data_IF_224050462144
#
_entry.id   IF_224050462144
#
_cell.length_a   1.000
_cell.length_b   1.000
_cell.length_c   1.000
_cell.angle_alpha   90.00
_cell.angle_beta   90.00
_cell.angle_gamma   90.00
#
_symmetry.space_group_name_H-M   'P 1'
#
loop_
_entity.id
_entity.type
_entity.pdbx_description
1 polymer ?
#
# COMPACT_ATOMS: atom_id res chain seq x y z
N UNK A 1 -15.35 -14.41 7.66
CA UNK A 1 -15.43 -13.35 7.47
C UNK A 1 -14.22 -12.50 7.22
N UNK A 2 -14.16 -12.07 5.91
CA UNK A 2 -12.47 -11.51 5.91
C UNK A 2 -12.56 -10.36 6.12
N UNK A 3 -11.48 -10.12 7.51
CA UNK A 3 -11.33 -8.34 8.75
C UNK A 3 -10.37 -7.71 7.32
N UNK A 4 -9.22 -8.41 7.13
CA UNK A 4 -8.15 -7.82 6.55
C UNK A 4 -7.75 -8.70 5.64
N UNK A 5 -6.79 -7.91 4.63
CA UNK A 5 -5.70 -9.04 4.13
C UNK A 5 -4.54 -9.18 4.71
N UNK A 6 -4.27 -10.80 4.59
CA UNK A 6 -2.60 -11.14 5.02
C UNK A 6 -1.43 -10.11 5.44
N UNK A 7 -1.37 -9.46 3.79
CA UNK A 7 -0.66 -8.60 3.89
C UNK A 7 -0.67 -7.65 4.75
N UNK A 8 -1.69 -7.17 4.66
CA UNK A 8 -2.33 -5.64 5.62
C UNK A 8 -1.71 -6.10 7.12
N UNK A 9 -2.27 -7.77 7.69
CA UNK A 9 -1.46 -7.80 9.30
C UNK A 9 -0.07 -8.05 9.22
N UNK A 10 0.30 -8.44 8.10
CA UNK A 10 1.85 -8.55 8.32
C UNK A 10 2.59 -7.05 8.45
N UNK A 11 2.21 -6.19 7.81
CA UNK A 11 2.75 -4.61 7.61
C UNK A 11 2.11 -3.80 9.14
N UNK A 12 0.85 -4.28 9.35
CA UNK A 12 -0.24 -3.62 10.86
C UNK A 12 1.65 -4.28 11.97
N UNK A 13 1.78 -5.69 12.14
CA UNK A 13 3.10 -6.40 12.85
C UNK A 13 4.09 -5.76 12.87
N UNK A 14 4.76 -5.62 11.78
CA UNK A 14 5.68 -4.86 11.63
C UNK A 14 6.34 -3.36 12.27
N UNK A 15 5.06 -2.49 11.42
CA UNK A 15 5.39 -1.48 11.50
C UNK A 15 4.92 -1.51 13.26
N UNK A 16 4.34 -1.99 14.14
CA UNK A 16 4.34 -1.83 15.40
C UNK A 16 5.44 -2.09 16.37
N UNK A 17 6.29 -3.65 15.79
CA UNK A 17 7.47 -3.67 16.35
C UNK A 17 8.43 -2.88 15.85
N UNK A 18 8.50 -1.79 14.81
CA UNK A 18 9.73 -1.22 14.19
C UNK A 18 9.15 0.47 15.64
N UNK A 19 7.66 0.40 16.24
CA UNK A 19 7.52 1.41 16.69
C UNK A 19 7.75 1.44 18.23
N UNK A 20 8.07 -0.12 18.60
CA UNK A 20 7.74 -0.68 20.14
C UNK A 20 9.64 -0.29 20.35
N UNK A 21 10.33 -0.84 19.42
CA UNK A 21 11.98 -0.72 19.38
C UNK A 21 11.88 0.95 19.27
N UNK A 22 11.55 1.98 18.47
CA UNK A 22 12.22 3.39 18.82
C UNK A 22 11.79 3.86 20.54
N UNK A 23 10.50 3.30 20.59
CA UNK A 23 9.77 3.67 22.53
C UNK A 23 10.84 3.16 22.80
N UNK A 24 11.68 1.78 23.27
CA UNK A 24 12.78 1.53 23.70
C UNK A 24 13.74 1.92 23.70
N UNK A 25 14.43 2.60 22.71
CA UNK A 25 15.32 3.27 22.32
C UNK A 25 15.26 4.50 23.23
N UNK A 26 14.51 4.70 22.80
CA UNK A 26 14.05 6.36 23.64
C UNK A 26 13.87 6.33 25.05
N UNK A 27 13.76 5.04 25.41
CA UNK A 27 13.69 4.82 27.18
C UNK A 27 14.74 4.75 27.32
N UNK A 28 15.78 4.12 26.86
CA UNK A 28 16.59 3.27 27.27
C UNK A 28 18.14 4.42 27.12
N UNK A 29 18.11 5.00 26.09
CA UNK A 29 19.43 6.58 25.71
C UNK A 29 19.38 7.24 27.06
N UNK A 30 18.03 7.88 27.73
CA UNK A 30 18.43 8.78 28.81
C UNK A 30 18.68 8.01 30.15
N UNK A 31 18.62 6.38 30.02
CA UNK A 31 19.05 5.70 30.83
C UNK A 31 20.46 5.80 31.25
N UNK A 32 21.37 5.61 29.81
CA UNK A 32 22.44 4.82 29.28
C UNK A 32 22.78 6.24 29.91
N UNK A 33 22.55 7.35 29.62
CA UNK A 33 23.50 8.97 29.60
C UNK A 33 23.44 9.16 31.15
N UNK A 34 22.59 8.56 31.77
CA UNK A 34 22.39 8.76 33.34
C UNK A 34 23.64 8.06 34.31
N UNK A 35 23.61 6.85 33.52
CA UNK A 35 24.57 6.03 34.17
C UNK A 35 26.14 5.86 33.45
N UNK A 36 26.32 6.62 32.47
CA UNK A 36 27.54 6.81 31.43
C UNK A 36 27.93 7.97 32.88
N UNK A 37 26.84 9.09 33.31
CA UNK A 37 27.41 10.11 34.22
C UNK A 37 27.67 9.95 35.77
N UNK A 38 27.26 8.73 35.91
CA UNK A 38 27.63 8.05 37.46
C UNK A 38 28.66 7.35 37.00
N UNK A 39 28.84 6.62 36.15
CA UNK A 39 30.25 5.58 36.23
C UNK A 39 31.79 6.84 36.08
N UNK A 40 31.12 7.87 35.46
CA UNK A 40 32.63 8.76 35.68
C UNK A 40 32.84 9.74 36.93
N UNK A 41 32.17 9.40 37.99
CA UNK A 41 32.15 10.20 39.20
C UNK A 41 32.83 8.70 39.94
N UNK A 42 31.78 7.64 39.72
CA UNK A 42 31.71 6.13 40.57
C UNK A 42 32.75 5.26 39.47
N UNK A 43 33.84 5.06 39.27
CA UNK A 43 34.10 3.72 38.59
C UNK A 43 33.44 2.55 38.95
N UNK A 44 32.98 2.33 39.74
CA UNK A 44 32.49 1.07 40.79
C UNK A 44 30.72 1.04 40.64
N UNK A 45 30.14 1.57 39.59
CA UNK A 45 29.19 1.93 39.51
C UNK A 45 28.57 1.07 38.45
N UNK A 46 27.72 0.60 38.29
CA UNK A 46 27.53 -0.31 37.37
C UNK A 46 26.99 -0.04 36.33
N UNK A 47 27.61 -0.39 34.65
CA UNK A 47 27.66 0.11 33.37
C UNK A 47 27.04 -0.98 32.50
N UNK A 48 26.11 -1.51 31.90
CA UNK A 48 25.85 -2.45 30.64
C UNK A 48 26.91 -2.88 29.93
N UNK A 49 27.07 -3.52 29.30
CA UNK A 49 27.92 -4.39 28.72
C UNK A 49 27.79 -4.37 27.15
N UNK A 50 28.31 -4.39 25.98
CA UNK A 50 27.65 -4.98 24.72
C UNK A 50 28.33 -6.01 24.61
N UNK A 51 27.87 -7.01 24.36
CA UNK A 51 28.67 -8.60 23.76
C UNK A 51 28.53 -8.66 22.44
N UNK A 52 27.43 -8.14 21.90
CA UNK A 52 27.48 -8.49 20.13
C UNK A 52 28.62 -7.19 19.24
N UNK A 53 29.46 -6.24 19.86
CA UNK A 53 29.63 -5.57 19.12
C UNK A 53 31.67 -5.71 20.02
N UNK A 54 32.82 -5.38 19.39
CA UNK A 54 34.06 -5.00 20.15
C UNK A 54 34.27 -3.97 20.69
N UNK A 55 34.53 -4.01 21.62
CA UNK A 55 35.14 -3.01 23.01
C UNK A 55 35.56 -2.02 22.15
N UNK A 56 35.71 -0.55 22.48
CA UNK A 56 35.99 0.58 22.19
C UNK A 56 37.44 0.66 22.88
N UNK A 57 38.68 1.42 22.39
CA UNK A 57 39.85 1.47 22.69
C UNK A 57 39.54 2.35 24.03
N UNK A 58 39.05 3.66 23.86
CA UNK A 58 38.78 4.32 24.94
C UNK A 58 37.10 3.64 25.33
N UNK A 59 37.02 3.70 26.55
CA UNK A 59 35.62 2.58 26.99
C UNK A 59 34.68 3.41 26.66
N UNK A 60 33.47 2.84 26.22
CA UNK A 60 32.34 3.69 25.84
C UNK A 60 32.08 5.10 24.90
N UNK A 61 32.98 4.94 24.34
CA UNK A 61 34.08 5.81 23.53
C UNK A 61 32.32 6.01 22.34
N UNK A 62 32.51 4.83 21.94
CA UNK A 62 30.93 4.93 20.82
C UNK A 62 29.65 5.40 21.47
N UNK A 63 29.13 4.80 22.54
CA UNK A 63 27.72 4.94 22.99
C UNK A 63 27.92 6.87 23.13
N UNK A 64 28.45 6.73 23.98
CA UNK A 64 28.89 8.50 24.28
C UNK A 64 28.75 9.66 23.11
N UNK A 65 29.28 8.69 21.79
CA UNK A 65 28.87 9.70 20.50
C UNK A 65 27.67 9.65 20.02
N UNK A 66 27.14 8.50 20.28
CA UNK A 66 25.92 7.98 19.22
C UNK A 66 24.80 8.63 20.15
N UNK A 67 24.83 9.06 21.68
CA UNK A 67 24.15 9.16 22.55
C UNK A 67 23.49 11.06 22.29
N UNK A 68 24.36 11.68 21.56
CA UNK A 68 24.03 13.46 20.71
C UNK A 68 23.32 13.14 19.16
N UNK A 69 23.30 11.85 19.06
CA UNK A 69 22.29 11.91 17.48
C UNK A 69 21.03 11.16 17.35
N UNK A 70 21.09 10.03 18.09
CA UNK A 70 20.53 8.87 18.19
C UNK A 70 19.02 9.10 17.66
N UNK A 71 18.44 9.99 18.05
CA UNK A 71 16.94 10.40 17.56
C UNK A 71 16.43 10.45 16.14
N UNK A 72 17.87 11.29 15.42
CA UNK A 72 18.06 12.11 14.31
C UNK A 72 18.11 10.33 13.56
N UNK A 73 19.27 9.11 13.79
CA UNK A 73 19.71 8.08 13.16
C UNK A 73 18.06 7.02 13.73
N UNK A 74 17.54 7.35 14.47
CA UNK A 74 16.03 6.12 14.85
C UNK A 74 15.06 6.61 14.12
N UNK A 75 14.74 8.11 13.78
CA UNK A 75 13.53 8.85 12.88
C UNK A 75 14.11 8.12 11.89
N UNK A 76 15.04 8.27 11.08
CA UNK A 76 15.91 7.95 10.12
C UNK A 76 15.09 6.53 9.22
N UNK A 77 15.86 5.19 10.47
CA UNK A 77 15.72 3.82 10.16
C UNK A 77 13.78 3.83 10.51
N UNK A 78 13.54 4.25 11.09
CA UNK A 78 12.41 3.73 11.38
C UNK A 78 11.12 4.55 10.07
N UNK A 79 11.47 5.75 9.90
CA UNK A 79 10.81 6.69 8.22
C UNK A 79 11.26 5.18 7.23
N UNK A 80 12.62 4.86 6.94
CA UNK A 80 13.10 3.85 6.23
C UNK A 80 11.98 2.45 6.08
N UNK A 81 12.06 2.07 7.57
CA UNK A 81 11.89 0.76 7.34
C UNK A 81 9.86 0.74 7.14
N UNK A 82 9.07 1.70 7.80
CA UNK A 82 7.50 1.74 7.45
C UNK A 82 7.58 2.03 6.55
N UNK A 83 8.20 3.01 5.44
CA UNK A 83 8.05 3.23 4.36
C UNK A 83 7.75 1.57 3.35
N UNK A 84 9.10 0.81 3.76
CA UNK A 84 9.49 -0.58 2.77
C UNK A 84 8.27 -1.05 3.05
N UNK A 85 7.52 -1.23 4.49
CA UNK A 85 6.75 -1.96 5.11
C UNK A 85 5.69 -1.64 3.98
N UNK A 86 5.20 -0.85 4.06
CA UNK A 86 4.02 -0.42 3.35
C UNK A 86 4.37 -0.23 2.39
N UNK A 87 5.17 -0.26 1.81
CA UNK A 87 5.71 -0.50 -0.30
C UNK A 87 5.50 -2.19 -0.05
N UNK A 88 5.33 -2.99 0.69
CA UNK A 88 5.55 -4.49 0.60
C UNK A 88 4.06 -4.78 0.48
N UNK A 89 3.32 -4.25 1.31
CA UNK A 89 1.82 -4.52 1.52
C UNK A 89 1.31 -3.81 0.52
N UNK A 90 1.07 -2.94 0.44
CA UNK A 90 0.53 -2.93 -1.12
C UNK A 90 0.70 -3.36 -2.40
N UNK A 91 2.24 -3.76 -2.75
CA UNK A 91 2.36 -5.01 -4.10
C UNK A 91 1.55 -6.33 -3.09
N UNK A 92 2.08 -6.83 -2.22
CA UNK A 92 1.52 -8.42 -1.81
C UNK A 92 0.18 -8.20 -1.74
N UNK A 93 -0.73 -6.89 -1.30
CA UNK A 93 -2.45 -6.63 -1.27
C UNK A 93 -2.91 -7.23 -2.87
N UNK A 94 -2.03 -6.61 -4.19
CA UNK A 94 -2.38 -7.03 -5.17
C UNK A 94 -2.38 -8.30 -5.50
N UNK A 95 -1.36 -8.98 -5.10
CA UNK A 95 -1.02 -10.18 -5.45
C UNK A 95 -2.57 -11.13 -4.75
N UNK A 96 -2.68 -10.97 -3.40
CA UNK A 96 -3.48 -11.27 -2.88
C UNK A 96 -5.18 -12.11 -3.53
N UNK A 97 -5.20 -10.51 -3.99
CA UNK A 97 -6.78 -10.36 -4.39
C UNK A 97 -6.36 -11.02 -5.98
N UNK A 98 -5.33 -11.15 -6.51
CA UNK A 98 -5.23 -12.03 -7.96
C UNK A 98 -5.81 -13.59 -7.48
N UNK A 99 -4.79 -13.76 -6.42
CA UNK A 99 -4.47 -15.32 -6.08
C UNK A 99 -6.31 -15.63 -5.71
N UNK A 100 -6.72 -14.91 -4.56
CA UNK A 100 -8.00 -15.03 -3.80
C UNK A 100 -9.08 -15.52 -5.30
N UNK A 101 -8.92 -14.63 -6.74
CA UNK A 101 -9.90 -15.28 -7.48
C UNK A 101 -9.51 -16.56 -8.41
N UNK A 102 -8.29 -17.09 -8.05
CA UNK A 102 -7.61 -18.48 -8.53
C UNK A 102 -6.44 -17.58 -9.26
N UNK A 103 -5.62 -16.91 -9.51
CA UNK A 103 -5.12 -16.30 -10.39
C UNK A 103 -5.39 -15.92 -11.32
N UNK A 104 -4.06 -15.49 -12.25
CA UNK A 104 -4.64 -14.30 -13.36
C UNK A 104 -5.68 -15.32 -14.45
N UNK A 105 -4.74 -16.48 -14.26
CA UNK A 105 -5.93 -17.63 -15.49
C UNK A 105 -7.56 -17.99 -14.74
N UNK A 106 -7.75 -18.08 -13.25
CA UNK A 106 -8.90 -17.49 -12.92
C UNK A 106 -9.89 -16.51 -13.50
N UNK A 107 -9.40 -15.59 -12.84
CA UNK A 107 -9.81 -14.23 -13.31
C UNK A 107 -10.25 -14.43 -15.41
N UNK A 108 -9.36 -14.34 -15.99
CA UNK A 108 -9.30 -14.59 -17.36
C UNK A 108 -10.45 -15.71 -17.55
N UNK A 109 -10.17 -16.32 -16.91
CA UNK A 109 -11.57 -17.62 -17.39
C UNK A 109 -12.87 -16.80 -17.21
N UNK A 110 -12.81 -15.87 -16.00
CA UNK A 110 -14.55 -15.53 -15.36
C UNK A 110 -14.46 -14.66 -16.64
N UNK A 111 -13.97 -13.75 -17.11
CA UNK A 111 -13.95 -12.80 -17.61
C UNK A 111 -14.36 -13.33 -19.46
N UNK A 112 -13.82 -14.31 -19.47
CA UNK A 112 -13.96 -14.58 -21.09
C UNK A 112 -15.30 -15.43 -20.90
N UNK A 113 -15.79 -16.40 -19.92
CA UNK A 113 -16.87 -16.70 -19.88
C UNK A 113 -18.24 -15.77 -20.20
N UNK A 114 -17.90 -14.39 -19.51
CA UNK A 114 -18.85 -13.35 -19.79
C UNK A 114 -18.95 -12.79 -21.33
N UNK A 115 -17.79 -12.56 -21.70
CA UNK A 115 -17.96 -12.13 -23.02
C UNK A 115 -17.67 -12.95 -24.45
N UNK A 116 -18.41 -14.17 -23.32
CA UNK A 116 -18.95 -15.29 -24.99
C UNK A 116 -20.11 -14.56 -26.34
N UNK A 117 -20.04 -14.47 -27.34
CA UNK A 117 -21.08 -14.52 -27.85
C UNK A 117 -22.09 -15.21 -27.64
N UNK A 118 -23.38 -14.75 -27.81
CA UNK A 118 -24.67 -15.40 -27.55
C UNK A 118 -25.85 -14.98 -28.45
N UNK A 119 -26.00 -15.68 -28.88
CA UNK A 119 -27.14 -15.50 -30.01
C UNK A 119 -28.63 -15.22 -29.71
N UNK A 120 -28.45 -13.54 -30.31
CA UNK A 120 -29.26 -12.46 -29.61
C UNK A 120 -30.83 -12.65 -30.24
N UNK A 121 -31.79 -12.97 -29.72
CA UNK A 121 -32.89 -12.23 -30.61
C UNK A 121 -32.67 -11.13 -31.35
N UNK A 122 -33.88 -11.27 -32.42
CA UNK A 122 -34.24 -9.86 -33.28
C UNK A 122 -34.51 -8.89 -32.49
N UNK A 123 -35.13 -8.44 -31.43
CA UNK A 123 -35.39 -7.33 -30.78
C UNK A 123 -34.09 -6.94 -29.67
N UNK A 124 -33.32 -7.23 -29.12
CA UNK A 124 -31.64 -7.36 -28.77
C UNK A 124 -31.09 -6.60 -30.10
N UNK A 125 -30.98 -7.31 -31.36
CA UNK A 125 -29.74 -7.21 -32.34
C UNK A 125 -30.73 -5.60 -33.10
N UNK A 126 -32.09 -5.40 -32.74
CA UNK A 126 -32.23 -4.11 -33.24
C UNK A 126 -32.04 -2.97 -31.91
N UNK A 127 -32.07 -3.30 -30.59
CA UNK A 127 -31.56 -2.29 -29.93
C UNK A 127 -30.39 -1.87 -29.54
N UNK A 128 -29.74 -3.00 -30.26
CA UNK A 128 -27.84 -2.29 -30.27
C UNK A 128 -27.98 -1.67 -31.47
N UNK A 129 -28.15 -2.26 -32.42
CA UNK A 129 -28.39 -1.00 -33.50
C UNK A 129 -28.66 -0.15 -32.89
N UNK A 130 -29.61 0.65 -32.26
CA UNK A 130 -29.92 1.66 -32.31
C UNK A 130 -28.77 3.11 -31.23
N UNK A 131 -27.99 1.63 -30.48
CA UNK A 131 -26.87 2.24 -30.16
C UNK A 131 -25.81 2.12 -30.48
N UNK A 132 -25.37 1.96 -32.32
CA UNK A 132 -24.45 2.21 -32.92
C UNK A 132 -24.10 3.17 -33.64
N UNK A 133 -24.37 3.97 -33.02
CA UNK A 133 -24.45 5.70 -33.56
C UNK A 133 -23.86 6.50 -32.42
N UNK A 134 -23.13 7.91 -33.15
CA UNK A 134 -21.93 8.07 -32.43
C UNK A 134 -22.96 8.99 -31.16
N UNK A 135 -22.38 9.47 -29.68
CA UNK A 135 -23.74 9.65 -29.11
C UNK A 135 -23.99 11.72 -29.50
N UNK A 136 -25.19 11.39 -29.31
CA UNK A 136 -26.02 12.98 -29.19
C UNK A 136 -26.64 13.24 -28.65
N UNK A 137 -26.38 14.30 -27.68
CA UNK A 137 -26.84 14.90 -26.48
C UNK A 137 -28.77 15.20 -26.58
N UNK A 138 -29.10 15.11 -27.58
CA UNK A 138 -30.82 15.50 -28.13
C UNK A 138 -31.13 14.22 -28.47
N UNK A 139 -30.53 12.77 -28.27
CA UNK A 139 -31.31 11.90 -28.56
C UNK A 139 -30.91 11.19 -27.27
N UNK A 140 -30.74 11.32 -26.22
CA UNK A 140 -30.54 10.82 -24.65
C UNK A 140 -31.42 9.88 -24.49
N UNK A 141 -32.82 10.60 -24.67
CA UNK A 141 -34.16 9.05 -23.89
C UNK A 141 -33.71 8.26 -25.08
N UNK A 142 -33.34 8.28 -26.27
CA UNK A 142 -33.38 7.16 -27.36
C UNK A 142 -32.47 5.85 -27.12
N UNK A 143 -31.96 6.57 -26.76
CA UNK A 143 -30.36 5.74 -25.73
C UNK A 143 -30.71 5.19 -24.43
N UNK A 144 -30.91 5.75 -23.70
CA UNK A 144 -31.44 5.31 -22.46
C UNK A 144 -32.84 3.96 -22.45
N UNK A 145 -33.85 4.46 -23.75
CA UNK A 145 -34.98 3.35 -24.00
C UNK A 145 -33.80 2.17 -24.73
N UNK A 146 -33.38 2.15 -25.70
CA UNK A 146 -32.52 0.88 -25.86
C UNK A 146 -31.49 0.18 -25.22
N UNK A 147 -30.94 1.17 -24.08
CA UNK A 147 -30.06 0.57 -22.76
C UNK A 147 -30.76 0.04 -21.81
N UNK A 148 -32.09 0.47 -21.29
CA UNK A 148 -33.22 -0.03 -21.10
C UNK A 148 -33.56 -1.70 -21.30
N UNK A 149 -34.09 -1.52 -22.68
CA UNK A 149 -34.37 -2.86 -22.97
C UNK A 149 -33.31 -3.60 -23.05
N UNK A 150 -31.79 -3.50 -22.64
CA UNK A 150 -31.10 -4.37 -23.11
C UNK A 150 -30.49 -4.57 -21.01
N UNK A 151 -30.57 -4.35 -19.92
CA UNK A 151 -30.43 -4.26 -19.15
C UNK A 151 -30.41 -5.57 -17.98
N UNK A 152 -31.06 -6.47 -18.48
CA UNK A 152 -31.39 -7.82 -17.82
C UNK A 152 -30.93 -8.91 -19.38
N UNK A 153 -30.19 -8.82 -19.93
CA UNK A 153 -29.76 -9.40 -20.85
C UNK A 153 -28.15 -9.70 -21.18
N UNK A 154 -27.83 -10.81 -20.96
CA UNK A 154 -26.70 -10.97 -21.32
C UNK A 154 -25.44 -10.55 -22.10
N UNK A 155 -24.97 -9.27 -22.41
CA UNK A 155 -23.86 -8.58 -23.14
C UNK A 155 -22.90 -8.57 -22.85
N UNK A 156 -22.02 -8.91 -24.30
CA UNK A 156 -20.34 -8.15 -23.32
C UNK A 156 -20.29 -6.82 -23.99
N UNK A 157 -20.21 -5.72 -23.15
CA UNK A 157 -20.03 -4.64 -23.30
C UNK A 157 -18.83 -4.23 -23.69
N UNK A 158 -18.26 -3.14 -24.13
CA UNK A 158 -17.29 -2.82 -24.97
C UNK A 158 -16.34 -2.30 -23.23
N UNK A 159 -17.08 -2.30 -22.23
CA UNK A 159 -16.36 -1.89 -21.04
C UNK A 159 -15.49 -3.39 -20.94
N UNK A 160 -16.30 -4.39 -20.74
CA UNK A 160 -16.21 -5.86 -20.06
C UNK A 160 -14.90 -6.22 -20.92
N UNK A 161 -14.99 -5.71 -21.98
CA UNK A 161 -13.95 -6.31 -22.82
C UNK A 161 -12.50 -5.52 -22.55
N UNK A 162 -12.45 -4.06 -22.94
CA UNK A 162 -11.41 -3.25 -21.64
C UNK A 162 -11.34 -4.37 -20.10
N UNK A 163 -11.41 -4.76 -19.74
CA UNK A 163 -11.45 -5.09 -18.18
C UNK A 163 -10.44 -6.29 -18.49
N UNK A 164 -10.68 -7.13 -20.01
CA UNK A 164 -9.58 -8.35 -19.87
C UNK A 164 -8.22 -7.57 -20.09
N UNK A 165 -8.04 -7.16 -21.17
CA UNK A 165 -6.94 -5.90 -21.53
C UNK A 165 -6.75 -5.27 -20.37
N UNK A 166 -6.93 -4.84 -19.20
CA UNK A 166 -6.56 -4.16 -18.11
C UNK A 166 -6.23 -5.00 -17.28
N UNK A 167 -7.01 -5.73 -16.78
CA UNK A 167 -6.26 -7.52 -16.12
C UNK A 167 -4.47 -7.68 -16.70
N UNK A 168 -4.83 -8.27 -17.94
CA UNK A 168 -3.65 -8.38 -18.77
C UNK A 168 -2.56 -7.32 -18.94
N UNK A 169 -2.65 -6.05 -18.66
CA UNK A 169 -2.25 -5.55 -18.62
C UNK A 169 -1.40 -4.84 -17.16
N UNK A 170 -2.57 -5.04 -16.08
CA UNK A 170 -1.80 -4.69 -14.59
C UNK A 170 -0.96 -5.85 -14.60
N UNK A 171 -1.00 -6.99 -14.79
CA UNK A 171 -0.32 -8.22 -14.50
C UNK A 171 0.95 -7.93 -15.07
N UNK A 172 0.87 -8.07 -16.63
CA UNK A 172 1.73 -7.65 -17.05
C UNK A 172 3.23 -6.59 -16.32
N UNK A 173 2.54 -5.19 -15.74
CA UNK A 173 3.66 -4.14 -15.80
C UNK A 173 3.48 -4.51 -13.92
N UNK A 174 3.07 -5.08 -13.08
CA UNK A 174 3.33 -5.63 -11.48
C UNK A 174 4.58 -5.50 -11.59
N UNK A 175 5.71 -6.20 -12.27
CA UNK A 175 6.92 -6.21 -11.75
C UNK A 175 8.17 -4.71 -12.07
N UNK A 176 7.27 -3.63 -12.48
CA UNK A 176 7.88 -2.73 -12.83
C UNK A 176 7.05 -1.40 -12.21
N UNK A 177 5.64 -1.79 -11.55
CA UNK A 177 5.34 -0.71 -10.15
C UNK A 177 5.99 0.29 -9.53
N UNK A 178 6.20 1.10 -9.12
CA UNK A 178 7.43 1.76 -7.90
C UNK A 178 6.80 2.36 -7.08
N UNK A 179 7.08 2.36 -5.93
CA UNK A 179 6.59 3.51 -4.80
C UNK A 179 5.71 4.91 -5.37
N UNK A 180 6.16 5.37 -6.21
CA UNK A 180 5.59 6.54 -6.93
C UNK A 180 3.79 6.35 -7.29
N UNK A 181 3.88 5.15 -8.20
CA UNK A 181 2.83 4.86 -8.00
C UNK A 181 1.64 4.54 -7.71
N UNK A 182 1.98 4.34 -6.38
CA UNK A 182 0.98 3.54 -5.35
C UNK A 182 -0.29 4.24 -5.29
N UNK A 183 -0.59 5.82 -4.98
CA UNK A 183 -1.94 6.72 -5.03
C UNK A 183 -2.88 6.44 -6.35
N UNK A 184 -2.25 6.05 -7.47
CA UNK A 184 -2.74 5.94 -8.50
C UNK A 184 -3.25 4.81 -8.86
N UNK A 185 -2.40 3.93 -8.49
CA UNK A 185 -3.25 2.32 -8.45
C UNK A 185 -4.12 1.68 -7.50
N UNK A 186 -3.61 2.55 -6.30
CA UNK A 186 -4.71 2.42 -5.08
C UNK A 186 -5.93 3.13 -6.14
N UNK A 187 -6.08 4.06 -6.48
CA UNK A 187 -7.59 4.17 -7.20
C UNK A 187 -7.69 3.86 -8.46
N UNK A 188 -6.86 3.58 -9.11
CA UNK A 188 -7.37 2.60 -10.56
C UNK A 188 -7.45 0.72 -10.50
N UNK A 189 -6.59 0.37 -9.51
CA UNK A 189 -7.24 -1.38 -9.43
C UNK A 189 -8.11 -1.55 -8.11
N UNK A 190 -8.10 -0.53 -7.28
CA UNK A 190 -9.12 -0.97 -5.78
C UNK A 190 -10.36 0.11 -5.31
N UNK A 191 -9.78 1.18 -6.51
CA UNK A 191 -11.13 2.15 -6.71
C UNK A 191 -10.94 2.95 -4.99
N UNK A 192 -10.17 3.61 -4.76
CA UNK A 192 -9.62 4.23 -3.17
C UNK A 192 -9.51 5.16 -3.78
N UNK A 193 -11.02 5.82 -2.68
CA UNK A 193 -11.36 7.55 -2.78
C UNK A 193 -9.52 8.18 -2.00
N UNK A 194 -8.63 8.37 -3.05
CA UNK A 194 -7.35 9.19 -2.52
C UNK A 194 -7.53 10.51 -3.05
N UNK A 195 -7.56 11.70 -2.17
CA UNK A 195 -7.52 12.65 -2.07
C UNK A 195 -6.11 13.39 -2.78
N UNK A 196 -5.85 14.41 -3.09
CA UNK A 196 -4.95 15.41 -3.72
C UNK A 196 -3.95 15.45 -2.37
N UNK A 197 -4.55 15.96 -1.57
CA UNK A 197 -3.97 16.06 0.58
C UNK A 197 -2.88 14.57 0.77
N UNK A 198 -3.77 13.70 0.19
CA UNK A 198 -3.17 11.94 0.75
C UNK A 198 -2.01 11.74 -0.29
N UNK A 199 -2.06 12.12 -1.25
CA UNK A 199 -1.40 11.81 -2.39
C UNK A 199 0.50 12.88 -2.27
N UNK A 200 0.25 14.05 -2.05
CA UNK A 200 0.62 15.23 -1.93
C UNK A 200 1.43 14.54 -0.69
N UNK A 201 0.96 14.35 0.02
CA UNK A 201 1.47 13.72 1.79
C UNK A 201 2.38 12.61 1.23
N UNK A 202 1.45 11.13 0.66
CA UNK A 202 2.57 10.24 0.77
C UNK A 202 3.85 10.28 -0.54
N UNK A 203 4.07 11.61 -1.57
CA UNK A 203 5.22 11.92 -2.16
C UNK A 203 5.96 12.35 -1.39
N UNK A 204 5.40 13.58 -0.34
CA UNK A 204 6.48 14.19 0.63
C UNK A 204 7.07 13.22 1.14
N UNK A 205 6.68 12.21 1.82
CA UNK A 205 7.04 11.29 2.73
C UNK A 205 8.15 10.46 2.35
N UNK A 206 7.76 10.00 1.00
CA UNK A 206 8.84 8.98 -0.46
C UNK A 206 10.06 10.33 -0.64
N UNK A 207 9.79 11.17 -0.85
CA UNK A 207 10.82 12.47 -1.22
C UNK A 207 11.81 12.04 0.22
N UNK A 208 11.43 11.97 1.19
CA UNK A 208 12.11 12.63 2.58
C UNK A 208 12.36 10.71 2.87
N UNK A 209 11.91 10.09 2.31
CA UNK A 209 12.54 8.27 2.34
C UNK A 209 14.00 8.69 1.14
N UNK A 210 13.34 8.75 0.28
CA UNK A 210 14.55 8.98 -0.87
C UNK A 210 16.00 9.69 -0.27
N UNK A 211 15.49 10.86 0.06
CA UNK A 211 16.99 11.51 0.61
C UNK A 211 17.52 11.02 1.84
N UNK A 212 17.03 10.28 2.61
CA UNK A 212 17.40 9.60 3.64
C UNK A 212 18.36 8.27 2.84
N UNK A 213 17.60 7.39 2.19
CA UNK A 213 18.20 6.48 1.30
C UNK A 213 19.57 6.80 0.66
N UNK A 214 19.66 7.90 0.38
CA UNK A 214 20.42 8.86 -0.50
C UNK A 214 21.87 9.13 0.70
N UNK A 215 21.74 9.48 1.31
CA UNK A 215 22.40 9.68 2.47
C UNK A 215 22.20 11.37 2.24
N UNK A 216 21.82 12.27 1.49
CA UNK A 216 21.47 13.68 1.43
C UNK A 216 20.86 14.05 2.68
N UNK A 217 19.94 13.60 3.39
CA UNK A 217 19.84 14.42 4.22
C UNK A 217 19.19 13.50 5.58
N UNK A 218 19.79 13.01 6.67
CA UNK A 218 20.00 12.34 8.29
C UNK A 218 18.71 13.19 8.93
N UNK A 219 19.08 14.01 8.88
CA UNK A 219 17.95 15.16 9.72
C UNK A 219 16.15 15.22 9.73
N UNK A 220 15.75 13.86 9.63
CA UNK A 220 14.77 13.57 9.85
C UNK A 220 14.38 13.33 11.36
N UNK A 221 13.37 14.56 11.83
CA UNK A 221 13.69 13.80 13.42
C UNK A 221 12.31 12.99 13.74
N UNK A 222 12.92 12.39 14.72
CA UNK A 222 11.78 11.20 14.88
C UNK A 222 10.46 11.66 15.24
N UNK A 223 10.07 12.51 15.80
CA UNK A 223 8.70 13.03 15.61
C UNK A 223 8.11 12.53 13.92
N UNK A 224 8.90 13.52 12.87
CA UNK A 224 8.46 13.52 11.52
C UNK A 224 8.02 11.84 11.20
N UNK A 225 9.27 10.97 11.60
CA UNK A 225 9.31 9.79 11.25
C UNK A 225 7.77 8.94 11.81
N UNK A 226 7.58 9.67 13.33
CA UNK A 226 6.30 8.98 13.63
C UNK A 226 5.23 8.95 12.93
N UNK A 227 4.64 10.22 12.51
CA UNK A 227 3.95 11.06 12.05
C UNK A 227 3.82 10.91 10.88
N UNK A 228 4.82 10.46 10.24
CA UNK A 228 4.76 9.51 8.29
C UNK A 228 4.08 7.92 8.82
N UNK A 229 4.56 7.36 9.77
CA UNK A 229 4.29 5.96 10.53
C UNK A 229 2.10 5.94 10.73
N UNK A 230 1.69 6.65 10.97
CA UNK A 230 0.67 7.04 11.23
C UNK A 230 -0.19 7.65 10.05
N UNK A 231 0.12 8.50 9.28
CA UNK A 231 -0.40 8.42 8.18
C UNK A 231 -0.28 6.84 7.64
N UNK A 232 0.93 6.90 6.87
CA UNK A 232 1.10 5.47 5.77
C UNK A 232 0.26 4.02 6.73
N UNK A 233 -0.12 4.14 7.87
CA UNK A 233 -0.65 2.82 9.06
C UNK A 233 -2.40 3.36 8.21
N UNK A 234 -2.64 4.65 8.53
CA UNK A 234 -3.97 4.93 7.73
C UNK A 234 -4.73 4.55 7.03
N UNK A 235 -3.52 5.04 6.02
CA UNK A 235 -3.59 4.98 4.61
C UNK A 235 -3.48 3.46 4.01
N UNK A 236 -2.83 2.58 4.65
CA UNK A 236 -3.13 1.12 4.17
C UNK A 236 -4.34 0.98 5.05
N UNK A 237 -4.84 0.92 6.10
CA UNK A 237 -5.97 0.57 6.48
C UNK A 237 -6.89 0.96 5.74
N UNK A 238 -7.19 2.85 5.08
CA UNK A 238 -8.27 2.97 4.22
C UNK A 238 -8.13 1.70 3.07
N UNK A 239 -7.05 1.41 2.15
CA UNK A 239 -6.60 1.00 0.97
C UNK A 239 -7.17 -0.60 1.49
N UNK A 240 -6.74 -1.57 2.66
CA UNK A 240 -6.94 -2.50 3.21
C UNK A 240 -8.66 -2.59 3.03
N UNK A 241 -9.61 -2.27 3.92
CA UNK A 241 -10.89 -1.73 3.94
C UNK A 241 -11.54 -1.65 2.65
N UNK A 242 -11.07 -1.43 1.30
CA UNK A 242 -11.46 -1.15 0.37
C UNK A 242 -11.29 -2.43 -0.50
N UNK A 243 -10.30 -2.89 -0.59
CA UNK A 243 -9.64 -4.48 -0.64
C UNK A 243 -10.99 -5.76 -0.27
N UNK A 244 -11.06 -5.54 0.71
CA UNK A 244 -12.00 -6.66 1.60
C UNK A 244 -13.47 -6.58 1.12
N UNK A 245 -14.10 -5.31 1.08
CA UNK A 245 -15.26 -4.79 0.62
C UNK A 245 -15.47 -5.16 -0.44
N UNK A 246 -14.76 -4.79 -1.52
CA UNK A 246 -14.82 -4.80 -3.11
C UNK A 246 -14.24 -5.83 -3.88
N UNK A 247 -13.35 -6.39 -3.52
CA UNK A 247 -12.58 -7.02 -4.18
C UNK A 247 -12.34 -8.81 -3.67
N UNK A 248 -12.11 -8.79 -2.48
CA UNK A 248 -12.82 -10.37 -1.74
C UNK A 248 -14.13 -11.08 -1.58
N UNK A 249 -14.46 -11.36 -2.89
CA UNK A 249 -16.24 -11.20 -2.68
C UNK A 249 -15.16 -12.41 -4.04
N UNK A 250 -15.97 -13.53 -3.58
CA UNK A 250 -16.64 -14.74 -4.41
C UNK A 250 -17.49 -14.74 -5.58
N UNK A 251 -16.66 -14.40 -6.74
CA UNK A 251 -17.50 -13.91 -7.93
C UNK A 251 -17.83 -15.21 -8.92
N UNK A 252 -16.98 -16.44 -8.38
CA UNK A 252 -17.11 -17.37 -9.38
C UNK A 252 -18.85 -18.32 -9.70
N UNK A 253 -19.72 -17.94 -8.99
CA UNK A 253 -20.83 -18.56 -8.76
C UNK A 253 -21.57 -17.26 -9.33
N UNK A 254 -21.41 -15.89 -9.18
CA UNK A 254 -22.27 -15.21 -9.43
C UNK A 254 -22.73 -14.66 -11.04
N UNK A 255 -22.44 -15.52 -12.20
CA UNK A 255 -22.61 -15.27 -13.54
C UNK A 255 -22.72 -17.02 -13.96
#
# INVERSE_FOLDING_TARGET
MIRNTDSYVILRRHSQQMLDFAVLVCTAAPQLKHALAAHEVDPAAFLATNASFPASEVPYSTEKRSLNGYTTVLGANLLLSVFSYFETYFFAAFDEVISFHGGEKGIEAAIKRQLRERNHDPQVVASLNGLRSPYKPQRADRYRKHTAALANISLAWPSQRFMLYGLKQAVAQRPRWKAVDIPKLAVEIFGVDVTDQERDRFHSIRDDRNKIAHGKNLSHDLRKAVDASYFLKNFALKIDSCIVKNSLVLERYAH
#
